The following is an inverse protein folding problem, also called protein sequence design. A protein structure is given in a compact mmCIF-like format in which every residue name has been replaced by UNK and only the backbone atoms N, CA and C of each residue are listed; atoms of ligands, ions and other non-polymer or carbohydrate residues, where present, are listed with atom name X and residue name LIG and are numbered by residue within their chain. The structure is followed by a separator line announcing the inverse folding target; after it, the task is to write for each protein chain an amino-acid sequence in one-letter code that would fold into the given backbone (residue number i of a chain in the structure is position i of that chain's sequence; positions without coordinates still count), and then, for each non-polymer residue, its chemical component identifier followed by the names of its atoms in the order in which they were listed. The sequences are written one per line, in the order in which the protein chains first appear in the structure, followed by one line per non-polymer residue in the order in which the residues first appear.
data_IF_848940587598
#
_entry.id   IF_848940587598
#
_cell.length_a   1.000
_cell.length_b   1.000
_cell.length_c   1.000
_cell.angle_alpha   90.00
_cell.angle_beta   90.00
_cell.angle_gamma   90.00
#
_symmetry.space_group_name_H-M   'P 1'
#
loop_
_entity.id
_entity.type
_entity.pdbx_description
1 polymer ?
#
# COMPACT_ATOMS: atom_id res chain seq x y z
N UNK A 1 12.31 -5.55 -14.35
CA UNK A 1 12.85 -4.79 -15.45
C UNK A 1 12.20 -3.49 -14.93
N UNK A 2 13.24 -2.51 -13.52
CA UNK A 2 13.02 -1.51 -12.76
C UNK A 2 13.36 -0.51 -13.53
N UNK A 3 12.49 0.89 -14.45
CA UNK A 3 12.77 2.15 -14.81
C UNK A 3 13.12 3.02 -13.82
N UNK A 4 14.50 3.14 -13.82
CA UNK A 4 14.35 4.70 -12.39
C UNK A 4 14.78 5.68 -13.52
N UNK A 5 13.34 6.40 -13.06
CA UNK A 5 13.70 7.63 -14.01
C UNK A 5 14.57 8.63 -13.18
N UNK A 6 15.55 9.12 -13.23
CA UNK A 6 16.28 10.41 -13.07
C UNK A 6 15.48 11.64 -13.01
N UNK A 7 15.72 11.89 -11.19
CA UNK A 7 15.57 13.50 -11.17
C UNK A 7 16.43 14.37 -11.51
N UNK A 8 15.61 15.25 -12.54
CA UNK A 8 16.72 16.36 -12.42
C UNK A 8 16.53 17.69 -11.34
N UNK A 9 17.63 17.17 -10.36
CA UNK A 9 18.14 17.94 -9.36
C UNK A 9 18.01 19.55 -9.61
N UNK A 10 17.33 20.53 -10.44
CA UNK A 10 17.56 21.97 -10.65
C UNK A 10 18.16 22.18 -9.40
N UNK A 11 19.33 22.15 -9.00
CA UNK A 11 20.49 22.96 -7.96
C UNK A 11 20.52 24.07 -8.40
N UNK A 12 19.56 25.32 -7.91
CA UNK A 12 19.95 27.07 -8.18
C UNK A 12 20.53 26.79 -7.03
N UNK A 13 22.37 27.09 -7.37
CA UNK A 13 23.36 27.35 -7.12
C UNK A 13 23.30 28.78 -6.53
N UNK A 14 23.28 28.89 -5.28
CA UNK A 14 22.95 30.09 -4.49
C UNK A 14 24.56 30.47 -4.63
N UNK A 15 24.96 31.69 -4.78
CA UNK A 15 26.88 31.92 -4.87
C UNK A 15 27.15 31.71 -3.25
N UNK A 16 28.64 31.07 -3.28
CA UNK A 16 29.44 30.52 -1.69
C UNK A 16 29.34 31.35 -0.94
N UNK A 17 29.57 32.49 -0.99
CA UNK A 17 29.97 33.96 0.03
C UNK A 17 28.54 33.60 1.21
N UNK A 18 27.34 33.02 0.95
CA UNK A 18 25.93 33.47 1.76
C UNK A 18 26.00 31.69 2.54
N UNK A 19 26.95 30.96 2.29
CA UNK A 19 26.86 29.57 2.63
C UNK A 19 26.73 29.49 4.34
N UNK A 20 27.73 30.19 5.16
CA UNK A 20 27.92 30.15 6.76
C UNK A 20 26.41 31.06 7.34
N UNK A 21 25.81 31.89 6.27
CA UNK A 21 25.16 32.87 6.80
C UNK A 21 23.64 32.51 7.00
N UNK A 22 23.61 30.91 5.96
CA UNK A 22 22.35 29.85 5.25
C UNK A 22 22.17 29.13 6.23
N UNK A 23 22.83 28.38 6.99
CA UNK A 23 22.93 27.82 8.12
C UNK A 23 22.44 27.81 9.87
N UNK A 24 22.24 29.41 9.33
CA UNK A 24 21.96 29.68 10.64
C UNK A 24 20.21 29.91 10.96
N UNK A 25 19.59 29.78 12.16
CA UNK A 25 18.61 29.56 12.16
C UNK A 25 17.47 31.03 11.47
N UNK A 26 16.53 30.78 11.69
CA UNK A 26 15.68 32.06 10.77
C UNK A 26 16.10 33.67 11.69
N UNK A 27 15.58 33.15 12.57
CA UNK A 27 15.94 34.19 13.80
C UNK A 27 17.18 35.03 13.51
N UNK A 28 18.58 34.49 13.39
CA UNK A 28 19.67 34.87 13.33
C UNK A 28 19.94 35.51 11.88
N UNK A 29 18.78 34.86 10.83
CA UNK A 29 19.09 35.57 9.35
C UNK A 29 18.30 37.20 9.99
N UNK A 30 17.17 37.30 9.96
CA UNK A 30 16.35 38.19 10.47
C UNK A 30 17.42 39.35 11.25
N UNK A 31 17.67 38.80 12.38
CA UNK A 31 18.64 39.69 13.34
C UNK A 31 20.10 40.26 12.41
N UNK A 32 20.52 38.97 11.51
CA UNK A 32 21.70 40.09 10.85
C UNK A 32 21.33 40.78 9.77
N UNK A 33 20.15 40.55 8.98
CA UNK A 33 20.25 41.40 8.46
C UNK A 33 19.25 42.84 8.67
N UNK A 34 18.23 43.13 10.14
CA UNK A 34 17.93 44.27 10.14
C UNK A 34 19.64 45.00 10.78
N UNK A 35 20.34 44.28 11.57
CA UNK A 35 21.63 45.00 12.21
C UNK A 35 22.64 45.74 10.96
N UNK A 36 22.58 44.86 9.63
CA UNK A 36 23.27 45.47 8.37
C UNK A 36 22.20 46.69 7.99
N UNK A 37 21.23 46.70 7.65
CA UNK A 37 20.30 48.01 7.21
C UNK A 37 20.38 48.61 8.15
N UNK A 38 20.35 48.93 9.55
CA UNK A 38 20.77 49.75 10.36
C UNK A 38 22.26 50.18 10.50
N UNK A 39 23.32 49.65 10.42
CA UNK A 39 24.72 49.94 10.03
C UNK A 39 24.75 50.69 8.66
N UNK A 40 24.45 50.55 7.59
CA UNK A 40 24.69 50.85 6.46
C UNK A 40 23.57 52.29 6.06
N UNK A 41 22.22 52.58 6.89
CA UNK A 41 21.79 53.46 7.30
C UNK A 41 22.38 54.64 7.55
N UNK A 42 23.12 54.09 9.01
CA UNK A 42 23.45 54.93 9.88
C UNK A 42 25.23 55.22 9.61
N UNK A 43 25.67 55.10 8.81
CA UNK A 43 26.90 55.00 8.28
C UNK A 43 26.63 55.74 6.87
N UNK A 44 25.88 55.62 5.79
CA UNK A 44 25.61 56.11 4.44
C UNK A 44 24.60 57.43 5.27
N UNK A 45 24.07 57.55 5.92
CA UNK A 45 23.03 58.97 6.77
C UNK A 45 24.65 59.65 7.12
N UNK A 46 25.02 59.10 7.66
CA UNK A 46 26.31 59.81 8.53
C UNK A 46 27.66 60.95 7.30
N UNK A 47 27.95 59.68 6.34
CA UNK A 47 28.86 59.91 4.90
C UNK A 47 27.82 61.29 4.62
N UNK A 48 26.57 60.94 4.19
CA UNK A 48 25.79 62.07 3.30
C UNK A 48 25.68 63.11 3.87
N UNK A 49 25.59 63.26 5.63
CA UNK A 49 25.34 64.57 6.27
C UNK A 49 27.28 65.44 6.25
N UNK A 50 28.15 64.58 6.61
CA UNK A 50 29.48 65.00 6.47
C UNK A 50 30.22 65.81 5.06
N UNK A 51 29.30 65.25 3.90
CA UNK A 51 30.32 65.39 2.61
C UNK A 51 29.20 66.22 2.22
N UNK A 52 28.00 66.36 2.52
CA UNK A 52 26.79 68.04 1.98
C UNK A 52 27.42 69.67 2.61
N UNK A 53 27.94 69.38 4.29
CA UNK A 53 28.43 70.22 4.84
C UNK A 53 29.07 71.25 4.42
N UNK A 54 30.51 70.26 3.41
CA UNK A 54 31.65 71.35 2.49
C UNK A 54 31.17 72.35 1.01
N UNK A 55 29.54 71.51 0.74
CA UNK A 55 29.35 72.42 -0.26
C UNK A 55 28.22 73.53 0.16
N UNK A 56 28.22 74.56 0.48
CA UNK A 56 27.44 75.60 0.82
C UNK A 56 26.24 75.85 -0.04
N UNK A 57 25.91 75.39 -1.33
CA UNK A 57 24.82 75.51 -2.28
C UNK A 57 24.22 74.84 -3.27
N UNK A 58 24.68 73.62 -2.43
CA UNK A 58 23.46 72.63 -3.78
C UNK A 58 22.67 71.55 -2.51
N UNK A 59 21.61 71.38 -2.30
CA UNK A 59 20.49 70.44 -2.09
C UNK A 59 20.74 70.21 -0.38
N UNK A 60 20.45 71.68 0.32
CA UNK A 60 20.40 71.78 1.74
C UNK A 60 18.92 72.00 1.89
N UNK A 61 18.25 71.62 0.76
CA UNK A 61 16.56 71.64 1.20
C UNK A 61 15.84 70.42 1.65
N UNK A 62 14.85 70.70 3.09
CA UNK A 62 14.45 69.57 3.20
C UNK A 62 14.02 68.08 2.22
N UNK A 63 13.30 68.44 1.17
CA UNK A 63 13.11 67.65 0.59
C UNK A 63 14.45 66.18 -0.15
N UNK A 64 15.61 66.73 -0.01
CA UNK A 64 16.52 65.89 -0.05
C UNK A 64 16.96 65.26 0.96
N UNK A 65 16.87 65.23 1.90
CA UNK A 65 16.71 64.14 3.16
C UNK A 65 15.68 63.47 3.09
N UNK A 66 14.31 64.31 2.85
CA UNK A 66 13.37 63.20 3.04
C UNK A 66 13.02 62.14 1.59
N UNK A 67 13.90 62.41 0.76
CA UNK A 67 14.01 61.52 -0.37
C UNK A 67 14.89 60.39 -0.12
N UNK A 68 16.19 60.38 0.69
CA UNK A 68 16.95 59.94 0.98
C UNK A 68 16.47 58.94 2.40
N UNK A 69 15.73 59.17 3.54
CA UNK A 69 15.00 58.35 4.25
C UNK A 69 14.13 57.53 3.74
N UNK A 70 12.85 57.76 2.91
CA UNK A 70 11.76 57.30 2.60
C UNK A 70 12.65 56.06 1.56
N UNK A 71 13.98 56.62 0.50
CA UNK A 71 14.50 55.39 0.07
C UNK A 71 14.98 54.26 0.41
N UNK A 72 15.93 54.48 1.88
CA UNK A 72 16.62 53.84 2.73
C UNK A 72 15.29 52.51 3.19
N UNK A 73 14.18 53.74 3.71
CA UNK A 73 13.14 53.04 4.56
C UNK A 73 12.41 51.83 3.64
N UNK A 74 11.99 52.34 1.97
CA UNK A 74 11.80 51.45 1.37
C UNK A 74 12.77 50.12 0.76
N UNK A 75 14.35 50.15 0.84
CA UNK A 75 15.26 49.25 0.81
C UNK A 75 14.91 48.16 1.90
N UNK A 76 14.84 48.93 3.09
CA UNK A 76 15.04 48.27 4.25
C UNK A 76 13.88 47.19 4.53
N UNK A 77 12.54 47.66 3.78
CA UNK A 77 11.23 46.86 4.10
C UNK A 77 11.60 46.20 2.91
N UNK A 78 12.32 46.19 1.39
CA UNK A 78 12.09 45.02 0.08
C UNK A 78 13.24 43.93 0.86
N UNK A 79 14.04 44.62 1.03
CA UNK A 79 15.80 43.38 2.25
C UNK A 79 14.40 42.65 3.09
N UNK A 80 14.12 43.00 4.31
CA UNK A 80 13.38 42.25 5.61
C UNK A 80 12.19 41.18 4.53
N UNK A 81 11.75 41.73 3.58
CA UNK A 81 10.90 41.17 3.18
C UNK A 81 11.37 39.67 2.23
N UNK A 82 12.34 39.99 1.20
CA UNK A 82 13.22 38.63 0.93
C UNK A 82 13.78 38.06 1.61
N UNK A 83 14.63 38.33 3.15
CA UNK A 83 14.52 37.11 3.77
C UNK A 83 13.84 36.53 4.41
N UNK A 84 12.35 37.25 4.89
CA UNK A 84 11.32 36.62 5.62
C UNK A 84 10.78 35.15 4.02
N UNK A 85 10.87 35.95 3.12
CA UNK A 85 10.35 34.94 1.55
C UNK A 85 11.15 33.43 1.93
N UNK A 86 12.88 33.99 2.25
CA UNK A 86 13.63 32.51 2.05
C UNK A 86 13.50 31.91 3.26
N UNK A 87 13.06 32.80 4.38
CA UNK A 87 13.49 31.87 5.81
C UNK A 87 12.44 30.85 6.00
N UNK A 88 10.82 31.47 5.15
CA UNK A 88 9.79 30.25 5.73
C UNK A 88 9.29 29.56 3.90
N UNK A 89 10.12 29.43 3.08
CA UNK A 89 10.04 28.73 2.17
C UNK A 89 9.86 27.08 1.84
N UNK A 90 11.12 26.81 2.98
CA UNK A 90 10.98 25.15 3.62
C UNK A 90 9.52 24.96 4.10
N UNK A 91 9.01 25.64 4.88
CA UNK A 91 7.96 25.35 5.63
C UNK A 91 7.01 25.53 4.84
N UNK A 92 6.78 25.74 3.61
CA UNK A 92 5.65 26.08 2.64
C UNK A 92 5.69 25.01 2.00
N UNK A 93 6.93 24.59 1.05
CA UNK A 93 7.15 23.65 0.54
C UNK A 93 6.56 22.15 1.35
N UNK A 94 7.31 22.05 2.87
CA UNK A 94 6.24 21.25 3.37
C UNK A 94 4.78 21.26 3.29
N UNK A 95 4.26 21.92 3.70
CA UNK A 95 3.03 22.06 3.85
C UNK A 95 2.17 21.78 2.32
N UNK A 96 2.70 22.01 1.11
CA UNK A 96 2.40 21.52 -0.18
C UNK A 96 2.70 20.20 -0.30
N UNK A 97 3.28 19.36 0.32
CA UNK A 97 3.94 18.11 0.78
C UNK A 97 2.79 17.20 0.81
N UNK A 98 2.86 17.54 2.21
CA UNK A 98 1.55 17.22 3.34
C UNK A 98 0.30 17.27 2.90
N UNK A 99 0.16 17.98 2.19
CA UNK A 99 -1.32 18.21 1.22
C UNK A 99 -1.51 17.17 0.20
N UNK A 100 -0.93 17.24 -0.18
CA UNK A 100 -0.63 15.77 -1.57
C UNK A 100 -0.83 14.65 -0.73
N UNK A 101 0.07 14.40 -0.08
CA UNK A 101 0.01 13.13 0.88
C UNK A 101 -1.36 12.87 1.78
N UNK A 102 -1.97 13.93 1.84
CA UNK A 102 -3.29 13.57 2.55
C UNK A 102 -4.25 13.71 1.22
N UNK A 103 -3.93 13.93 0.09
CA UNK A 103 -5.30 13.79 -1.35
C UNK A 103 -4.70 12.60 -1.71
N UNK A 104 -3.64 11.43 -1.07
CA UNK A 104 -3.46 10.40 -1.25
C UNK A 104 -2.01 9.83 -1.91
N UNK A 105 -1.27 10.77 -1.99
CA UNK A 105 -0.12 10.61 -2.78
C UNK A 105 0.61 10.65 -1.79
N UNK A 106 0.78 9.25 -1.08
CA UNK A 106 2.06 8.69 0.05
C UNK A 106 3.20 8.18 -0.33
N UNK A 107 3.13 8.07 -1.33
CA UNK A 107 4.73 7.82 -2.00
C UNK A 107 5.82 9.12 -2.20
N UNK A 108 5.05 10.72 -2.29
CA UNK A 108 6.11 11.27 -1.63
C UNK A 108 6.79 11.59 -0.68
N UNK A 109 7.69 12.52 -0.41
CA UNK A 109 8.72 12.61 1.42
C UNK A 109 9.07 14.04 1.00
N UNK A 110 8.76 14.56 2.01
CA UNK A 110 9.46 15.54 2.35
C UNK A 110 10.77 16.06 1.86
N UNK A 111 11.08 16.84 1.09
CA UNK A 111 12.79 17.36 0.80
C UNK A 111 13.66 18.23 1.86
N UNK A 112 14.56 17.62 2.58
CA UNK A 112 15.84 18.11 3.03
C UNK A 112 16.42 19.30 2.30
N UNK A 113 16.43 20.21 2.74
CA UNK A 113 16.69 21.19 1.97
C UNK A 113 18.52 21.59 2.33
N UNK A 114 19.15 21.07 3.36
CA UNK A 114 19.93 21.78 3.71
C UNK A 114 20.52 23.11 3.99
N UNK A 115 19.14 23.88 4.25
CA UNK A 115 19.47 25.40 4.34
C UNK A 115 18.71 25.12 5.39
N UNK A 116 17.80 25.10 6.28
CA UNK A 116 17.62 25.06 7.69
C UNK A 116 17.72 23.52 8.47
N UNK A 117 18.68 23.52 9.58
CA UNK A 117 18.52 22.31 10.29
C UNK A 117 16.91 21.81 11.19
N UNK A 118 16.36 22.89 11.31
CA UNK A 118 15.18 22.71 12.09
C UNK A 118 13.80 22.42 10.91
N UNK A 119 13.85 22.95 9.78
CA UNK A 119 12.82 22.55 8.76
C UNK A 119 13.24 21.09 8.39
N UNK A 120 14.35 21.36 8.51
CA UNK A 120 15.12 19.28 7.57
C UNK A 120 14.69 18.24 8.86
N UNK A 121 14.88 18.80 9.77
CA UNK A 121 14.54 17.61 11.20
C UNK A 121 12.57 17.50 11.23
N UNK A 122 12.40 18.72 11.10
CA UNK A 122 10.91 18.39 11.17
C UNK A 122 10.16 17.37 9.52
N UNK A 123 10.87 17.64 8.65
CA UNK A 123 11.37 17.10 7.46
C UNK A 123 11.52 15.52 7.64
N UNK A 124 12.25 15.61 8.27
CA UNK A 124 12.85 14.06 8.57
C UNK A 124 11.23 13.31 9.41
N UNK A 125 11.26 13.81 10.62
CA UNK A 125 10.58 13.67 11.47
C UNK A 125 8.85 13.57 10.83
N UNK A 126 8.83 13.99 9.59
CA UNK A 126 7.20 13.67 8.99
C UNK A 126 7.18 12.25 8.28
N UNK A 127 8.29 12.15 7.00
CA UNK A 127 8.62 10.97 6.60
C UNK A 127 8.59 9.98 7.10
N UNK A 128 9.52 9.95 8.30
CA UNK A 128 9.26 8.68 9.83
C UNK A 128 8.39 8.56 9.82
N UNK A 129 7.36 9.31 10.27
CA UNK A 129 5.70 9.13 10.62
C UNK A 129 4.82 8.42 9.39
N UNK A 130 5.22 8.83 8.15
CA UNK A 130 4.56 8.34 6.89
C UNK A 130 5.11 6.58 6.89
N UNK A 131 5.95 6.56 6.70
CA UNK A 131 6.64 5.24 6.91
C UNK A 131 6.07 4.91 7.71
N UNK A 132 5.95 4.76 9.14
CA UNK A 132 5.45 4.06 10.03
C UNK A 132 3.98 3.57 9.83
N UNK A 133 3.29 4.83 9.01
CA UNK A 133 1.90 4.60 9.17
C UNK A 133 1.58 3.34 7.72
N UNK A 134 2.84 3.77 6.40
CA UNK A 134 2.70 2.41 5.96
C UNK A 134 3.01 1.25 6.07
N UNK A 135 3.73 0.99 6.90
CA UNK A 135 4.39 -0.13 7.11
C UNK A 135 3.30 -0.70 8.66
N UNK A 136 2.85 0.14 9.15
CA UNK A 136 1.24 -0.38 10.31
C UNK A 136 0.04 -0.52 9.03
N UNK A 137 -0.29 0.04 7.88
CA UNK A 137 -1.30 0.05 7.26
C UNK A 137 -0.81 -1.56 6.24
N UNK A 138 0.25 -2.06 5.86
CA UNK A 138 0.45 -3.68 5.39
C UNK A 138 0.67 -4.54 6.33
N UNK A 139 0.81 -4.09 7.61
CA UNK A 139 0.82 -5.29 8.00
C UNK A 139 -0.65 -5.17 8.83
N UNK A 140 -1.81 -4.42 8.85
CA UNK A 140 -3.12 -4.38 9.19
C UNK A 140 -3.47 -5.20 8.10
N UNK A 141 -3.51 -4.96 6.60
CA UNK A 141 -3.56 -5.26 5.57
C UNK A 141 -3.47 -7.22 5.60
N UNK A 142 -2.00 -7.80 5.83
CA UNK A 142 -1.78 -8.99 6.25
C UNK A 142 -2.52 -9.32 6.89
N UNK A 143 -2.39 -9.21 8.43
CA UNK A 143 -3.62 -9.51 9.33
C UNK A 143 -4.91 -9.65 8.82
N UNK A 144 -5.62 -8.86 8.03
CA UNK A 144 -7.05 -8.95 8.14
C UNK A 144 -6.88 -10.50 7.16
N UNK A 145 -6.21 -9.88 5.99
CA UNK A 145 -6.44 -11.60 5.25
C UNK A 145 -6.03 -12.22 6.08
N UNK A 146 -5.25 -12.94 7.04
CA UNK A 146 -4.80 -14.03 7.40
C UNK A 146 -6.11 -14.61 8.48
N UNK A 147 -6.75 -13.50 8.80
CA UNK A 147 -7.63 -13.30 10.08
C UNK A 147 -9.07 -14.44 8.92
N UNK A 148 -9.05 -13.88 7.71
CA UNK A 148 -10.42 -14.52 7.01
C UNK A 148 -10.27 -15.53 6.37
N UNK A 149 -8.64 -15.75 6.37
CA UNK A 149 -8.50 -17.13 5.90
C UNK A 149 -8.32 -18.28 7.11
N UNK A 150 -7.84 -17.59 8.06
CA UNK A 150 -8.52 -18.72 9.65
C UNK A 150 -9.75 -18.72 10.03
N UNK A 151 -10.83 -18.01 9.25
CA UNK A 151 -12.03 -17.70 10.19
C UNK A 151 -12.64 -18.96 8.77
N UNK A 152 -12.34 -18.45 7.06
CA UNK A 152 -12.52 -19.40 6.08
C UNK A 152 -12.32 -21.15 6.47
N UNK A 153 -11.27 -21.20 7.22
CA UNK A 153 -10.73 -22.81 7.68
C UNK A 153 -11.56 -23.15 8.93
N UNK A 154 -11.75 -22.22 9.63
CA UNK A 154 -12.83 -23.04 10.87
C UNK A 154 -14.13 -23.12 10.50
N UNK A 155 -14.92 -21.90 9.19
CA UNK A 155 -16.44 -22.46 8.81
C UNK A 155 -15.99 -23.79 7.68
N UNK A 156 -15.40 -24.10 6.91
CA UNK A 156 -14.94 -25.27 6.10
C UNK A 156 -14.45 -26.46 6.79
N UNK A 157 -14.52 -26.44 7.95
CA UNK A 157 -14.23 -27.40 9.31
C UNK A 157 -15.63 -27.96 9.86
N UNK A 158 -15.95 -26.83 10.71
CA UNK A 158 -17.30 -26.79 10.88
C UNK A 158 -18.46 -27.27 10.06
N UNK A 159 -18.46 -26.82 8.89
CA UNK A 159 -19.45 -27.60 7.79
C UNK A 159 -19.16 -28.86 7.67
N UNK A 160 -17.91 -29.60 7.37
CA UNK A 160 -17.21 -30.65 7.25
C UNK A 160 -17.62 -31.74 8.30
N UNK A 161 -17.18 -31.12 9.41
CA UNK A 161 -17.18 -32.21 10.85
C UNK A 161 -19.03 -32.09 11.28
N UNK A 162 -19.43 -31.23 11.45
CA UNK A 162 -20.74 -31.40 12.11
C UNK A 162 -21.69 -31.38 11.18
N UNK A 163 -21.88 -31.01 10.01
CA UNK A 163 -22.99 -30.89 9.36
C UNK A 163 -23.00 -32.34 8.65
N UNK A 164 -21.67 -32.68 7.70
CA UNK A 164 -21.65 -33.70 6.94
C UNK A 164 -22.21 -35.21 7.96
N UNK A 165 -21.64 -35.24 9.47
CA UNK A 165 -22.08 -35.88 10.35
C UNK A 165 -23.72 -36.21 10.43
N UNK A 166 -24.10 -35.61 10.83
CA UNK A 166 -25.58 -35.22 11.08
C UNK A 166 -26.58 -35.78 9.78
N UNK A 167 -26.08 -35.19 8.45
CA UNK A 167 -26.55 -35.91 7.25
C UNK A 167 -26.49 -37.05 7.00
N UNK A 168 -24.98 -37.90 7.57
CA UNK A 168 -24.21 -39.48 7.27
C UNK A 168 -25.26 -40.15 8.43
N UNK A 169 -26.04 -39.75 9.36
CA UNK A 169 -26.98 -40.14 10.29
C UNK A 169 -28.10 -39.86 9.94
N UNK A 170 -28.75 -38.93 9.10
CA UNK A 170 -30.00 -38.78 8.73
C UNK A 170 -30.12 -39.84 7.39
N UNK A 171 -28.92 -40.03 6.68
CA UNK A 171 -29.09 -41.35 5.77
C UNK A 171 -29.11 -42.58 6.23
N UNK A 172 -28.70 -42.86 7.27
CA UNK A 172 -28.75 -44.07 8.19
C UNK A 172 -29.68 -44.30 8.36
N UNK A 173 -30.80 -43.45 8.96
CA UNK A 173 -31.38 -43.54 9.79
C UNK A 173 -32.77 -43.39 8.66
N UNK A 174 -33.02 -43.29 7.25
CA UNK A 174 -33.78 -43.47 6.35
C UNK A 174 -33.29 -44.52 5.28
N UNK A 175 -32.19 -45.13 5.49
CA UNK A 175 -31.88 -46.22 4.84
C UNK A 175 -32.33 -47.70 5.98
N UNK A 176 -32.70 -47.35 7.16
CA UNK A 176 -33.08 -48.46 8.09
C UNK A 176 -35.10 -48.45 8.20
N UNK A 177 -35.27 -46.78 8.38
CA UNK A 177 -36.49 -47.06 7.60
C UNK A 177 -37.09 -47.58 6.33
N UNK A 178 -36.60 -47.48 5.15
CA UNK A 178 -36.39 -48.44 4.33
C UNK A 178 -36.58 -49.36 4.05
N UNK A 179 -36.66 -50.31 5.30
CA UNK A 179 -36.08 -51.87 5.47
C UNK A 179 -37.56 -51.77 6.06
N UNK A 180 -38.23 -51.23 7.00
CA UNK A 180 -39.43 -51.32 7.78
C UNK A 180 -40.63 -51.06 7.17
N UNK A 181 -40.78 -50.38 5.83
CA UNK A 181 -41.85 -49.65 5.37
C UNK A 181 -42.84 -50.83 4.05
N UNK A 182 -44.16 -51.59 4.59
CA UNK A 182 -44.74 -52.07 3.67
C UNK A 182 -44.96 -51.61 2.54
N UNK A 183 -45.52 -50.00 1.95
CA UNK A 183 -46.30 -49.57 1.59
C UNK A 183 -45.35 -48.72 0.27
N UNK A 184 -45.55 -49.08 -1.04
CA UNK A 184 -44.86 -48.39 -2.11
C UNK A 184 -44.95 -46.79 -1.88
N UNK A 185 -46.10 -46.14 -1.77
CA UNK A 185 -46.02 -44.63 -1.70
C UNK A 185 -45.00 -44.01 -0.38
N UNK A 186 -44.59 -44.58 0.53
CA UNK A 186 -44.33 -44.33 1.46
C UNK A 186 -42.64 -44.55 1.33
N UNK A 187 -42.13 -46.31 0.34
CA UNK A 187 -40.80 -45.76 -0.04
C UNK A 187 -40.51 -45.02 -1.08
N UNK A 188 -41.16 -44.53 -2.19
CA UNK A 188 -40.91 -43.73 -3.17
C UNK A 188 -40.89 -42.28 -2.24
N UNK A 189 -41.35 -41.63 -1.46
CA UNK A 189 -40.95 -40.73 -0.17
C UNK A 189 -39.71 -40.70 0.24
N UNK A 190 -39.28 -42.05 1.21
CA UNK A 190 -38.24 -42.22 1.51
C UNK A 190 -37.10 -41.93 0.39
N UNK A 191 -36.97 -42.85 -0.62
CA UNK A 191 -36.26 -42.50 -1.78
C UNK A 191 -36.32 -41.39 -2.18
N UNK A 192 -37.04 -40.31 -2.53
CA UNK A 192 -36.86 -38.80 -2.98
C UNK A 192 -36.12 -38.13 -1.55
N UNK A 193 -36.49 -38.51 -0.22
CA UNK A 193 -35.62 -37.98 0.74
C UNK A 193 -34.60 -38.02 0.77
N UNK A 194 -34.30 -39.11 0.61
CA UNK A 194 -32.37 -39.26 0.97
C UNK A 194 -31.86 -39.07 -0.24
N UNK A 195 -32.15 -39.11 -1.58
CA UNK A 195 -31.53 -38.34 -2.68
C UNK A 195 -31.84 -36.99 -2.50
N UNK A 196 -32.88 -36.08 -2.19
CA UNK A 196 -32.21 -34.51 -1.85
C UNK A 196 -31.25 -34.90 -0.46
N UNK A 197 -31.32 -35.50 0.35
CA UNK A 197 -30.05 -35.62 1.68
C UNK A 197 -29.03 -35.89 0.54
N UNK A 198 -28.57 -36.76 -0.07
CA UNK A 198 -27.39 -37.07 -0.76
C UNK A 198 -27.25 -35.96 -1.56
N UNK A 199 -27.65 -34.89 -2.55
CA UNK A 199 -27.75 -33.19 -3.05
C UNK A 199 -27.13 -32.82 -2.02
N UNK A 200 -27.80 -32.35 -0.77
CA UNK A 200 -27.45 -31.50 0.01
C UNK A 200 -25.92 -31.89 0.67
N UNK A 201 -25.53 -33.24 1.07
CA UNK A 201 -24.21 -33.61 1.60
C UNK A 201 -23.58 -33.40 0.29
N UNK A 202 -23.22 -32.98 -0.76
CA UNK A 202 -22.69 -33.03 -2.06
C UNK A 202 -22.53 -31.40 -2.02
N UNK A 203 -23.65 -30.36 -1.81
CA UNK A 203 -23.61 -29.31 -2.01
C UNK A 203 -22.51 -28.70 -0.50
N UNK A 204 -23.09 -29.34 0.52
CA UNK A 204 -22.17 -28.52 1.60
C UNK A 204 -20.14 -28.84 1.53
N UNK A 205 -20.34 -30.19 0.86
CA UNK A 205 -19.18 -30.84 0.59
C UNK A 205 -18.21 -29.51 -0.42
N UNK A 206 -19.16 -29.03 -1.70
CA UNK A 206 -18.55 -28.45 -2.34
C UNK A 206 -18.65 -26.73 -1.70
N UNK A 207 -19.47 -26.64 -0.71
CA UNK A 207 -18.94 -25.01 -0.44
C UNK A 207 -18.03 -25.35 0.48
N UNK A 208 -17.86 -26.36 0.89
CA UNK A 208 -16.09 -26.46 2.14
C UNK A 208 -15.44 -26.32 1.80
N UNK A 209 -14.90 -27.37 0.27
CA UNK A 209 -13.71 -27.02 -0.62
C UNK A 209 -13.91 -25.53 -0.78
N UNK A 210 -14.97 -24.61 -1.60
CA UNK A 210 -14.84 -23.71 -2.01
C UNK A 210 -14.45 -22.33 -0.92
N UNK A 211 -14.68 -22.70 0.28
CA UNK A 211 -13.98 -21.59 1.49
C UNK A 211 -12.77 -22.24 1.41
N UNK A 212 -12.52 -23.26 2.53
CA UNK A 212 -11.38 -23.98 2.59
C UNK A 212 -11.53 -25.39 1.92
N UNK A 213 -10.65 -25.84 0.62
CA UNK A 213 -9.91 -27.53 0.83
C UNK A 213 -9.38 -27.89 2.17
N UNK A 214 -10.39 -28.22 2.89
CA UNK A 214 -9.63 -29.44 4.27
C UNK A 214 -8.77 -30.36 3.99
N UNK A 215 -8.69 -30.92 2.51
CA UNK A 215 -8.01 -31.54 1.77
C UNK A 215 -6.65 -31.19 2.30
N UNK A 216 -6.07 -29.90 1.54
CA UNK A 216 -4.95 -28.88 1.38
C UNK A 216 -4.50 -28.74 3.02
N UNK A 217 -5.28 -28.78 4.11
CA UNK A 217 -4.74 -29.12 5.37
C UNK A 217 -4.10 -30.31 5.81
N UNK A 218 -5.09 -31.04 6.00
CA UNK A 218 -4.70 -32.25 6.05
C UNK A 218 -3.70 -34.03 5.09
N UNK A 219 -3.87 -33.17 4.07
CA UNK A 219 -3.45 -33.99 3.06
C UNK A 219 -2.00 -33.43 2.11
N UNK A 220 -2.42 -32.21 1.94
CA UNK A 220 -1.16 -31.25 1.36
C UNK A 220 -1.76 -30.72 0.13
N UNK A 221 -0.88 -29.82 -0.72
CA UNK A 221 -1.62 -29.61 -1.98
C UNK A 221 -1.70 -30.57 -3.11
N UNK A 222 -0.70 -31.35 -3.26
CA UNK A 222 -0.79 -31.93 -4.56
C UNK A 222 -2.56 -33.06 -4.68
N UNK A 223 -2.36 -34.23 -3.12
CA UNK A 223 -4.01 -34.76 -3.07
C UNK A 223 -4.77 -33.64 -3.11
N UNK A 224 -4.72 -32.01 -2.62
CA UNK A 224 -5.91 -31.36 -2.90
C UNK A 224 -6.28 -30.82 -4.26
N UNK A 225 -4.86 -30.86 -5.11
CA UNK A 225 -5.64 -30.48 -6.08
C UNK A 225 -5.93 -31.38 -7.21
N UNK A 226 -5.55 -32.68 -6.69
CA UNK A 226 -6.12 -33.60 -7.54
C UNK A 226 -7.73 -33.91 -7.27
N UNK A 227 -8.07 -34.19 -6.58
CA UNK A 227 -9.28 -34.03 -5.79
C UNK A 227 -10.21 -32.63 -6.30
N UNK A 228 -9.58 -32.09 -6.19
CA UNK A 228 -10.14 -30.51 -6.86
C UNK A 228 -10.56 -30.65 -8.22
N UNK A 229 -9.34 -31.24 -8.88
CA UNK A 229 -9.64 -30.85 -10.49
C UNK A 229 -10.82 -32.29 -10.83
N UNK A 230 -10.79 -33.43 -10.34
CA UNK A 230 -11.37 -34.21 -10.44
C UNK A 230 -12.70 -34.22 -10.38
N UNK A 231 -13.31 -33.43 -9.23
CA UNK A 231 -14.66 -32.51 -8.97
C UNK A 231 -15.00 -31.37 -10.25
N UNK A 232 -13.98 -30.53 -10.66
CA UNK A 232 -14.24 -29.82 -11.40
C UNK A 232 -14.72 -30.26 -13.23
N UNK A 233 -13.76 -31.74 -13.92
CA UNK A 233 -14.47 -32.31 -14.42
C UNK A 233 -15.99 -32.94 -15.05
N UNK A 234 -16.26 -33.09 -13.80
CA UNK A 234 -17.71 -33.82 -13.36
C UNK A 234 -18.54 -32.79 -13.33
N UNK A 235 -17.86 -31.41 -13.14
CA UNK A 235 -18.92 -30.35 -12.80
C UNK A 235 -19.09 -29.67 -14.61
N UNK A 236 -18.19 -29.65 -15.26
CA UNK A 236 -17.85 -28.45 -16.10
C UNK A 236 -17.65 -29.34 -17.64
N UNK A 237 -17.34 -31.04 -17.46
CA UNK A 237 -17.63 -31.39 -18.79
C UNK A 237 -16.21 -31.36 -19.28
N UNK A 238 -14.94 -30.93 -18.64
CA UNK A 238 -13.82 -30.45 -19.32
C UNK A 238 -12.57 -31.41 -18.76
N UNK A 239 -12.11 -31.80 -19.86
CA UNK A 239 -10.94 -32.82 -19.59
C UNK A 239 -9.69 -31.88 -19.02
N UNK A 240 -9.53 -32.40 -17.54
CA UNK A 240 -7.65 -31.89 -17.03
C UNK A 240 -7.08 -32.61 -16.88
N UNK A 241 -5.69 -32.74 -17.24
CA UNK A 241 -4.89 -33.44 -17.30
C UNK A 241 -3.53 -32.92 -16.03
N UNK A 242 -3.31 -33.48 -15.02
CA UNK A 242 -2.60 -32.75 -13.57
C UNK A 242 -1.51 -33.66 -13.36
N UNK A 243 0.00 -33.00 -13.93
CA UNK A 243 1.30 -33.75 -13.82
C UNK A 243 2.21 -32.74 -12.39
N UNK A 244 2.34 -33.50 -11.36
CA UNK A 244 3.69 -32.57 -10.67
C UNK A 244 4.85 -33.36 -10.70
N UNK A 245 5.75 -32.46 -10.14
CA UNK A 245 7.48 -32.78 -10.77
C UNK A 245 7.92 -32.61 -9.08
N UNK A 246 9.01 -33.08 -8.53
CA UNK A 246 9.86 -32.29 -7.48
C UNK A 246 9.43 -32.51 -6.76
N UNK A 247 8.41 -32.54 -6.00
CA UNK A 247 7.96 -32.15 -4.68
C UNK A 247 8.26 -33.41 -3.92
N UNK A 248 8.89 -32.94 -3.09
CA UNK A 248 9.99 -34.16 -2.05
C UNK A 248 9.39 -33.47 -0.36
N UNK A 249 8.63 -32.37 -0.18
CA UNK A 249 8.70 -32.16 1.15
C UNK A 249 7.23 -31.29 1.18
N UNK A 250 6.60 -31.28 2.09
CA UNK A 250 5.16 -29.99 1.79
C UNK A 250 6.35 -28.65 2.08
N UNK A 251 5.44 -27.85 0.72
CA UNK A 251 5.62 -25.94 1.13
C UNK A 251 5.41 -25.97 2.03
N UNK A 252 5.46 -24.60 2.86
CA UNK A 252 5.02 -23.56 3.74
C UNK A 252 3.67 -23.32 3.39
N UNK A 253 2.57 -23.45 4.55
CA UNK A 253 1.21 -23.39 4.36
C UNK A 253 0.41 -22.12 2.98
N UNK A 254 1.12 -20.74 3.58
CA UNK A 254 0.79 -19.81 3.03
C UNK A 254 0.92 -19.82 1.51
N UNK A 255 2.21 -20.81 0.92
CA UNK A 255 2.39 -21.08 -0.58
C UNK A 255 1.51 -22.16 -1.01
N UNK A 256 1.07 -23.01 0.13
CA UNK A 256 0.17 -23.81 -0.78
C UNK A 256 -1.34 -23.32 -1.16
N UNK A 257 -1.61 -22.88 0.01
CA UNK A 257 -2.93 -21.91 -0.11
C UNK A 257 -3.26 -21.13 -1.17
N UNK A 258 -1.38 -20.60 -1.69
CA UNK A 258 -1.68 -19.54 -2.99
C UNK A 258 -1.41 -20.04 -4.43
N UNK A 259 -0.61 -21.04 -4.36
CA UNK A 259 -0.93 -22.02 -5.43
C UNK A 259 -2.15 -22.94 -5.49
N UNK A 260 -2.85 -23.35 -4.90
CA UNK A 260 -4.25 -23.97 -4.71
C UNK A 260 -5.09 -22.58 -5.13
N UNK A 261 -5.03 -21.62 -4.82
CA UNK A 261 -6.04 -20.52 -5.17
C UNK A 261 -5.61 -20.06 -6.54
N UNK A 262 -4.59 -19.93 -6.82
CA UNK A 262 -4.36 -19.84 -8.19
C UNK A 262 -5.18 -20.90 -9.24
N UNK A 263 -4.85 -22.08 -9.15
CA UNK A 263 -5.30 -23.26 -10.32
C UNK A 263 -6.66 -22.94 -9.89
N UNK A 264 -7.23 -23.48 -8.64
CA UNK A 264 -8.98 -22.78 -8.82
C UNK A 264 -9.19 -22.09 -9.33
N UNK A 265 -8.89 -20.60 -9.15
CA UNK A 265 -9.17 -19.19 -10.29
C UNK A 265 -8.96 -19.40 -11.54
N UNK A 266 -7.84 -20.12 -11.58
CA UNK A 266 -7.54 -20.39 -13.41
C UNK A 266 -8.70 -21.04 -13.80
N UNK A 267 -9.03 -21.97 -13.61
CA UNK A 267 -9.91 -22.98 -13.90
C UNK A 267 -11.24 -22.51 -14.01
N UNK A 268 -11.86 -21.92 -12.90
CA UNK A 268 -12.58 -21.28 -13.06
C UNK A 268 -13.42 -20.13 -14.21
N UNK A 269 -11.81 -19.39 -14.49
CA UNK A 269 -11.64 -18.76 -15.27
C UNK A 269 -11.94 -19.18 -17.00
N UNK A 270 -11.24 -20.24 -17.16
CA UNK A 270 -11.36 -21.56 -18.01
C UNK A 270 -13.03 -21.89 -18.57
N UNK A 271 -13.53 -22.31 -17.53
CA UNK A 271 -14.51 -22.94 -17.54
C UNK A 271 -15.72 -21.68 -18.19
N UNK A 272 -15.70 -20.24 -17.65
CA UNK A 272 -16.22 -18.89 -17.64
C UNK A 272 -15.76 -18.80 -18.62
N UNK A 273 -14.84 -18.62 -19.42
CA UNK A 273 -14.48 -17.73 -20.59
C UNK A 273 -13.51 -18.37 -21.74
N UNK A 274 -12.89 -19.78 -21.70
CA UNK A 274 -11.85 -20.25 -22.57
C UNK A 274 -12.59 -20.84 -23.48
N UNK A 275 -13.81 -21.62 -23.33
CA UNK A 275 -14.63 -22.73 -24.18
C UNK A 275 -13.47 -23.77 -24.50
N UNK A 276 -12.52 -23.85 -23.73
CA UNK A 276 -11.98 -24.52 -23.69
C UNK A 276 -12.39 -26.69 -23.33
N UNK A 277 -11.84 -27.23 -24.08
CA UNK A 277 -12.37 -29.06 -23.98
C UNK A 277 -11.15 -29.79 -23.31
N UNK A 278 -9.64 -29.28 -23.04
CA UNK A 278 -8.88 -29.82 -22.08
C UNK A 278 -8.12 -28.32 -21.71
N UNK A 279 -7.58 -29.16 -20.67
CA UNK A 279 -6.51 -28.10 -19.35
C UNK A 279 -5.46 -28.79 -19.19
N UNK A 280 -4.08 -28.62 -19.31
CA UNK A 280 -3.47 -29.54 -19.02
C UNK A 280 -2.72 -27.97 -17.62
N UNK A 281 -2.73 -28.76 -16.26
CA UNK A 281 -2.44 -28.38 -15.33
C UNK A 281 -0.52 -29.08 -14.98
N UNK A 282 0.46 -28.27 -15.16
CA UNK A 282 1.48 -28.96 -14.71
C UNK A 282 2.36 -27.94 -13.87
N UNK A 283 2.59 -28.86 -12.57
CA UNK A 283 3.49 -28.72 -11.13
C UNK A 283 4.75 -28.42 -11.31
N UNK A 284 5.93 -28.04 -11.06
CA UNK A 284 7.58 -28.43 -10.97
C UNK A 284 7.67 -27.13 -9.75
N UNK A 285 8.39 -27.96 -8.91
CA UNK A 285 9.44 -27.67 -7.66
C UNK A 285 10.74 -27.60 -8.16
N UNK A 286 11.45 -26.60 -8.04
CA UNK A 286 12.79 -26.26 -8.12
C UNK A 286 13.66 -25.80 -6.72
N UNK A 287 14.95 -25.46 -6.67
CA UNK A 287 15.75 -25.66 -5.16
C UNK A 287 14.99 -24.23 -4.22
N UNK A 288 14.63 -23.26 -4.95
CA UNK A 288 14.44 -22.05 -4.65
C UNK A 288 12.64 -21.68 -4.98
N UNK A 289 12.03 -22.27 -6.09
CA UNK A 289 10.54 -22.02 -6.59
C UNK A 289 9.59 -22.93 -7.27
N UNK A 290 8.52 -22.74 -7.34
CA UNK A 290 7.69 -23.76 -7.60
C UNK A 290 7.12 -22.69 -8.45
N UNK A 291 6.87 -23.66 -9.83
CA UNK A 291 6.14 -23.30 -11.00
C UNK A 291 5.13 -24.12 -11.20
N UNK A 292 3.93 -23.20 -11.75
CA UNK A 292 2.80 -23.70 -12.14
C UNK A 292 2.21 -23.29 -13.66
N UNK A 293 2.01 -24.16 -14.30
CA UNK A 293 1.69 -23.41 -15.91
C UNK A 293 0.21 -24.49 -15.97
N UNK A 294 -0.49 -23.94 -16.39
CA UNK A 294 -1.97 -24.09 -17.21
C UNK A 294 -2.20 -23.42 -18.64
N UNK A 295 -2.11 -24.41 -19.35
CA UNK A 295 -2.81 -24.50 -20.81
C UNK A 295 -3.91 -25.09 -21.20
#
# INVERSE_FOLDING_TARGET
MVHSKSETQTSTRIPGIFRPLLSLPVFYKVLFANSLIIFVGATGGTWLASNLGNSRQALATPTSLIIFVVVGWLVSIALNFVVLQVAFRPLQDLGKVMNRVQAGERSLRAPTTGVDPEADQLAQTFNMMLEAIDDATRLRASQIINAQEQERKRIARELHDETSQVLTSLLISLAILEESITTQEARDRIADTRKLAHQTLRAIRNLSIDLRPSALDDLGLLPALRWYVKEYQQKCSIVVEFAAHGFKERLPAEVETALYRIVQESLTNTARHANAHKVLITMKEEADAVYVTIK
#
